data_IF_818803953836
#
_entry.id   IF_818803953836
#
_cell.length_a   1.000
_cell.length_b   1.000
_cell.length_c   1.000
_cell.angle_alpha   90.00
_cell.angle_beta   90.00
_cell.angle_gamma   90.00
#
_symmetry.space_group_name_H-M   'P 1'
#
loop_
_entity.id
_entity.type
_entity.pdbx_description
1 polymer ?
2 polymer ?
3 water ?
#
# COMPACT_ATOMS: atom_id res chain seq x y z
N UNK A 16 22.85 13.59 17.64
CA UNK A 16 23.52 12.49 18.31
C UNK A 16 22.54 11.55 18.99
N UNK A 17 21.42 11.28 18.33
CA UNK A 17 20.41 10.34 18.85
C UNK A 17 20.13 9.24 17.81
N UNK A 18 20.28 7.98 18.24
CA UNK A 18 20.00 6.84 17.38
C UNK A 18 18.53 6.91 16.93
N UNK A 19 18.33 6.69 15.63
CA UNK A 19 17.01 6.61 15.04
C UNK A 19 16.19 5.56 15.79
N UNK A 20 15.05 6.00 16.31
CA UNK A 20 14.30 5.28 17.34
C UNK A 20 13.44 4.12 16.86
N UNK A 21 13.80 3.53 15.73
CA UNK A 21 13.17 2.35 15.12
C UNK A 21 12.11 2.92 14.23
N UNK A 22 12.21 4.26 14.10
CA UNK A 22 11.31 5.10 13.29
C UNK A 22 12.00 5.40 12.02
N UNK A 23 12.91 4.47 11.88
CA UNK A 23 13.26 3.82 10.70
C UNK A 23 11.99 3.49 9.94
N UNK A 24 10.95 2.99 10.63
CA UNK A 24 9.77 2.53 9.94
C UNK A 24 9.04 3.69 9.30
N UNK A 25 8.87 4.82 10.02
CA UNK A 25 8.16 5.97 9.46
C UNK A 25 8.94 6.56 8.28
N UNK A 26 10.26 6.57 8.40
CA UNK A 26 11.13 7.09 7.35
C UNK A 26 11.00 6.26 6.07
N UNK A 27 10.97 4.94 6.21
CA UNK A 27 10.76 4.06 5.06
C UNK A 27 9.43 4.38 4.36
N UNK A 28 8.37 4.55 5.13
CA UNK A 28 7.07 4.91 4.58
C UNK A 28 7.11 6.22 3.81
N UNK A 29 7.69 7.26 4.42
CA UNK A 29 7.80 8.56 3.77
C UNK A 29 8.59 8.44 2.48
N UNK A 30 9.67 7.67 2.49
CA UNK A 30 10.51 7.56 1.31
C UNK A 30 9.73 6.90 0.19
N UNK A 31 8.95 5.86 0.52
CA UNK A 31 8.13 5.18 -0.48
C UNK A 31 7.02 6.10 -1.03
N UNK A 32 6.39 6.92 -0.19
CA UNK A 32 5.36 7.82 -0.73
C UNK A 32 5.99 8.89 -1.60
N UNK A 33 7.21 9.29 -1.26
CA UNK A 33 7.91 10.30 -2.05
C UNK A 33 8.33 9.73 -3.40
N UNK A 34 8.78 8.47 -3.45
CA UNK A 34 9.01 7.82 -4.74
C UNK A 34 7.73 7.83 -5.57
N UNK A 35 6.61 7.44 -4.97
CA UNK A 35 5.33 7.37 -5.70
C UNK A 35 4.99 8.73 -6.30
N UNK A 36 5.27 9.80 -5.56
CA UNK A 36 5.07 11.18 -6.02
C UNK A 36 5.96 11.51 -7.22
N UNK A 37 7.22 11.09 -7.16
CA UNK A 37 8.13 11.16 -8.29
C UNK A 37 7.59 10.43 -9.52
N UNK A 38 7.03 9.24 -9.33
CA UNK A 38 6.48 8.47 -10.42
C UNK A 38 5.31 9.21 -11.07
N UNK A 39 4.46 9.83 -10.26
CA UNK A 39 3.36 10.64 -10.78
C UNK A 39 3.88 11.84 -11.57
N UNK A 40 4.87 12.53 -11.00
CA UNK A 40 5.50 13.65 -11.68
C UNK A 40 6.08 13.23 -13.02
N UNK A 41 6.70 12.05 -13.03
CA UNK A 41 7.38 11.54 -14.21
C UNK A 41 6.42 11.32 -15.38
N UNK A 42 5.28 10.68 -15.15
CA UNK A 42 4.39 10.43 -16.29
C UNK A 42 3.48 11.62 -16.60
N UNK A 43 3.22 12.47 -15.62
CA UNK A 43 2.47 13.71 -15.86
C UNK A 43 3.28 14.68 -16.71
N UNK A 44 4.61 14.64 -16.54
CA UNK A 44 5.51 15.41 -17.39
C UNK A 44 5.65 14.72 -18.73
N UNK A 45 5.68 13.39 -18.71
CA UNK A 45 5.89 12.59 -19.92
C UNK A 45 4.63 12.53 -20.79
N UNK A 46 3.47 12.68 -20.17
CA UNK A 46 2.21 12.69 -20.92
C UNK A 46 2.06 13.99 -21.70
N UNK A 47 2.10 15.12 -21.00
CA UNK A 47 1.85 16.41 -21.62
C UNK A 47 2.99 16.89 -22.51
N UNK A 48 4.11 16.19 -22.46
CA UNK A 48 5.23 16.48 -23.35
C UNK A 48 5.18 15.54 -24.55
N UNK A 49 4.02 14.88 -24.73
CA UNK A 49 3.82 13.95 -25.83
C UNK A 49 2.40 14.03 -26.37
N UNK B 4 -3.05 -13.92 -31.71
CA UNK B 4 -2.29 -12.69 -31.54
C UNK B 4 -3.03 -11.68 -30.65
N UNK B 5 -4.36 -11.73 -30.65
CA UNK B 5 -5.17 -10.80 -29.86
C UNK B 5 -5.49 -11.29 -28.44
N UNK B 6 -5.79 -10.35 -27.54
CA UNK B 6 -6.11 -10.68 -26.14
C UNK B 6 -7.60 -10.80 -25.84
N UNK B 7 -7.93 -11.62 -24.84
CA UNK B 7 -9.25 -11.65 -24.23
C UNK B 7 -9.25 -10.66 -23.08
N UNK B 8 -10.22 -10.76 -22.17
CA UNK B 8 -10.23 -9.80 -21.04
C UNK B 8 -9.02 -9.91 -20.13
N UNK B 9 -8.52 -8.78 -19.65
CA UNK B 9 -7.35 -8.80 -18.75
C UNK B 9 -7.67 -9.52 -17.44
N UNK B 10 -6.65 -10.14 -16.83
CA UNK B 10 -6.77 -10.74 -15.50
C UNK B 10 -6.99 -9.66 -14.44
N UNK B 11 -7.66 -9.99 -13.35
CA UNK B 11 -7.83 -9.01 -12.30
C UNK B 11 -6.58 -9.04 -11.43
N UNK B 12 -6.11 -7.85 -11.05
CA UNK B 12 -4.95 -7.73 -10.20
C UNK B 12 -5.43 -7.49 -8.77
N UNK B 13 -4.66 -7.97 -7.79
CA UNK B 13 -5.05 -7.81 -6.42
C UNK B 13 -4.63 -6.44 -5.89
N UNK B 14 -3.79 -5.75 -6.66
CA UNK B 14 -3.17 -4.52 -6.16
C UNK B 14 -3.60 -3.25 -6.92
N UNK B 15 -4.29 -3.44 -8.04
CA UNK B 15 -4.68 -2.30 -8.87
C UNK B 15 -5.92 -2.60 -9.69
N UNK B 16 -6.55 -1.54 -10.20
CA UNK B 16 -7.79 -1.64 -10.97
C UNK B 16 -7.67 -0.79 -12.23
N UNK B 17 -8.43 -1.13 -13.29
CA UNK B 17 -8.36 -0.31 -14.51
C UNK B 17 -8.93 1.10 -14.29
N UNK B 18 -8.41 2.09 -15.01
CA UNK B 18 -8.78 3.49 -14.79
C UNK B 18 -10.14 3.96 -15.34
N UNK B 19 -10.74 3.24 -16.28
CA UNK B 19 -11.88 3.83 -16.97
C UNK B 19 -13.23 3.14 -16.78
N UNK B 20 -13.21 1.93 -16.22
CA UNK B 20 -14.38 1.04 -16.14
C UNK B 20 -15.24 1.16 -17.41
N UNK B 21 -14.59 1.05 -18.56
CA UNK B 21 -15.25 1.11 -19.86
C UNK B 21 -15.98 -0.20 -20.13
N UNK B 22 -16.55 -0.32 -21.33
CA UNK B 22 -17.36 -1.48 -21.73
C UNK B 22 -16.64 -2.81 -21.52
N UNK B 23 -15.30 -2.75 -21.51
CA UNK B 23 -14.46 -3.94 -21.45
C UNK B 23 -14.89 -4.93 -22.53
N UNK B 24 -14.82 -4.48 -23.78
CA UNK B 24 -15.00 -5.33 -24.93
C UNK B 24 -14.11 -6.55 -24.78
N UNK B 25 -14.71 -7.72 -24.64
CA UNK B 25 -13.98 -8.96 -24.33
C UNK B 25 -12.81 -9.33 -25.24
N UNK B 26 -12.53 -8.52 -26.26
CA UNK B 26 -11.41 -8.81 -27.16
C UNK B 26 -10.63 -7.53 -27.41
N UNK B 27 -9.31 -7.65 -27.53
CA UNK B 27 -8.46 -6.48 -27.69
C UNK B 27 -7.37 -6.72 -28.72
N UNK B 28 -7.26 -5.81 -29.67
CA UNK B 28 -6.21 -5.85 -30.69
C UNK B 28 -4.84 -6.00 -30.04
N UNK B 29 -3.96 -6.79 -30.65
CA UNK B 29 -2.61 -6.94 -30.13
C UNK B 29 -1.94 -5.56 -30.05
N UNK B 30 -1.16 -5.33 -29.01
CA UNK B 30 -0.55 -4.03 -28.80
C UNK B 30 -1.34 -3.08 -27.91
N UNK B 31 -2.59 -3.43 -27.59
CA UNK B 31 -3.38 -2.54 -26.76
C UNK B 31 -2.73 -2.39 -25.39
N UNK B 32 -2.81 -1.18 -24.84
CA UNK B 32 -2.29 -0.92 -23.52
C UNK B 32 -3.43 -0.35 -22.70
N UNK B 33 -3.60 -0.89 -21.50
CA UNK B 33 -4.67 -0.45 -20.62
C UNK B 33 -4.04 0.17 -19.38
N UNK B 34 -4.58 1.29 -18.94
CA UNK B 34 -4.01 2.03 -17.82
C UNK B 34 -4.66 1.60 -16.52
N UNK B 35 -3.83 1.49 -15.48
CA UNK B 35 -4.30 1.07 -14.16
C UNK B 35 -3.90 2.06 -13.08
N UNK B 36 -4.63 2.02 -11.96
CA UNK B 36 -4.22 2.77 -10.79
C UNK B 36 -4.31 1.87 -9.57
N UNK B 37 -3.51 2.19 -8.55
CA UNK B 37 -3.43 1.39 -7.34
C UNK B 37 -4.75 1.32 -6.57
N UNK B 38 -5.01 0.17 -5.97
CA UNK B 38 -6.20 -0.03 -5.15
C UNK B 38 -5.99 0.64 -3.79
N UNK B 39 -7.08 0.88 -3.04
CA UNK B 39 -6.89 1.34 -1.65
C UNK B 39 -5.96 0.38 -0.89
N UNK B 40 -5.08 0.92 -0.05
CA UNK B 40 -4.11 0.09 0.65
C UNK B 40 -2.78 -0.06 -0.09
N UNK B 41 -2.71 0.39 -1.34
CA UNK B 41 -1.50 0.27 -2.18
C UNK B 41 -1.00 1.59 -2.73
N UNK B 42 0.30 1.68 -2.98
CA UNK B 42 0.88 2.87 -3.60
C UNK B 42 1.81 2.49 -4.74
N UNK B 43 1.98 3.44 -5.65
CA UNK B 43 2.73 3.22 -6.87
C UNK B 43 4.21 2.99 -6.59
N UNK B 44 4.81 2.03 -7.29
CA UNK B 44 6.21 1.67 -7.09
C UNK B 44 6.95 1.51 -8.42
N UNK B 45 6.29 1.88 -9.51
CA UNK B 45 6.88 1.73 -10.84
C UNK B 45 6.32 2.87 -11.70
N UNK B 46 7.02 3.25 -12.75
CA UNK B 46 6.52 4.30 -13.62
C UNK B 46 5.43 3.79 -14.57
N UNK B 47 5.47 2.51 -14.94
CA UNK B 47 4.50 1.99 -15.91
C UNK B 47 3.42 1.15 -15.23
N UNK B 48 2.23 1.76 -15.08
CA UNK B 48 1.09 1.10 -14.48
C UNK B 48 0.14 0.61 -15.57
N UNK B 49 0.66 -0.14 -16.52
CA UNK B 49 -0.15 -0.60 -17.63
C UNK B 49 -0.16 -2.11 -17.77
N UNK B 50 -1.20 -2.61 -18.44
CA UNK B 50 -1.19 -3.96 -18.99
C UNK B 50 -1.16 -3.81 -20.50
N UNK B 51 -0.33 -4.61 -21.16
CA UNK B 51 -0.23 -4.52 -22.60
C UNK B 51 -0.42 -5.89 -23.24
N UNK B 52 -1.16 -5.92 -24.34
CA UNK B 52 -1.37 -7.17 -25.05
C UNK B 52 -0.24 -7.39 -26.05
N UNK B 53 0.55 -8.44 -25.84
CA UNK B 53 1.69 -8.66 -26.71
C UNK B 53 1.32 -9.51 -27.93
N UNK B 54 2.29 -9.81 -28.78
CA UNK B 54 2.00 -10.54 -30.02
C UNK B 54 1.48 -11.96 -29.79
N UNK B 55 1.69 -12.50 -28.59
CA UNK B 55 1.27 -13.86 -28.28
C UNK B 55 -0.16 -13.93 -27.75
N UNK B 56 -0.85 -12.78 -27.75
CA UNK B 56 -2.20 -12.71 -27.22
C UNK B 56 -2.26 -12.79 -25.71
N UNK B 57 -1.23 -12.26 -25.05
CA UNK B 57 -1.15 -12.32 -23.59
C UNK B 57 -0.87 -10.96 -22.95
N UNK B 58 -1.47 -10.74 -21.79
CA UNK B 58 -1.28 -9.49 -21.07
C UNK B 58 0.01 -9.50 -20.27
N UNK B 59 0.78 -8.44 -20.46
CA UNK B 59 2.09 -8.28 -19.85
C UNK B 59 2.07 -7.08 -18.89
N UNK B 60 2.62 -7.27 -17.70
CA UNK B 60 2.66 -6.20 -16.72
C UNK B 60 3.64 -6.52 -15.61
N UNK B 61 4.05 -5.49 -14.88
CA UNK B 61 4.82 -5.65 -13.66
C UNK B 61 3.93 -5.46 -12.43
N UNK B 62 4.37 -5.93 -11.28
CA UNK B 62 3.67 -5.56 -10.04
C UNK B 62 3.99 -4.09 -9.78
N UNK B 63 3.14 -3.18 -10.22
CA UNK B 63 3.51 -1.76 -10.19
C UNK B 63 3.02 -1.02 -8.94
N UNK B 64 2.56 -1.77 -7.94
CA UNK B 64 2.13 -1.20 -6.66
C UNK B 64 2.75 -1.97 -5.49
N UNK B 65 2.93 -1.29 -4.36
CA UNK B 65 3.34 -1.95 -3.11
C UNK B 65 2.38 -1.56 -2.02
N UNK B 66 2.52 -2.17 -0.84
CA UNK B 66 1.64 -1.83 0.27
C UNK B 66 1.88 -0.40 0.74
N UNK B 67 0.83 0.33 1.07
CA UNK B 67 0.93 1.54 1.88
C UNK B 67 1.36 1.13 3.29
N UNK B 68 1.92 2.04 4.06
CA UNK B 68 2.28 1.72 5.44
C UNK B 68 1.60 2.67 6.40
N UNK B 69 1.14 2.17 7.56
CA UNK B 69 0.60 3.07 8.60
C UNK B 69 1.72 3.76 9.37
N UNK B 70 1.45 4.97 9.85
CA UNK B 70 2.42 5.61 10.73
C UNK B 70 2.52 4.86 12.05
N UNK B 71 3.67 4.90 12.70
CA UNK B 71 3.77 4.26 14.02
C UNK B 71 2.83 5.03 14.97
N UNK B 72 2.03 4.31 15.76
CA UNK B 72 1.01 4.97 16.58
C UNK B 72 1.57 5.56 17.86
N UNK B 73 2.86 5.38 18.13
CA UNK B 73 3.48 5.96 19.32
C UNK B 73 3.55 5.01 20.51
N UNK B 74 3.89 5.55 21.68
CA UNK B 74 4.08 4.75 22.88
C UNK B 74 2.79 4.35 23.58
N UNK B 75 2.86 3.25 24.32
CA UNK B 75 1.80 2.82 25.21
C UNK B 75 2.25 3.13 26.64
N UNK B 76 1.56 4.04 27.31
CA UNK B 76 1.91 4.39 28.68
C UNK B 76 1.84 3.14 29.56
N UNK B 77 2.97 2.82 30.20
CA UNK B 77 3.12 1.67 31.10
C UNK B 77 2.98 0.32 30.40
N UNK B 78 3.17 0.33 29.09
CA UNK B 78 3.14 -0.90 28.31
C UNK B 78 4.13 -0.86 27.18
N UNK B 79 3.89 -1.69 26.17
CA UNK B 79 4.82 -1.85 25.06
C UNK B 79 4.07 -2.04 23.74
N UNK B 80 4.53 -1.35 22.69
CA UNK B 80 4.01 -1.56 21.35
C UNK B 80 5.02 -2.41 20.61
N UNK B 81 4.63 -3.63 20.22
CA UNK B 81 5.57 -4.54 19.55
C UNK B 81 5.23 -4.68 18.07
N UNK B 82 6.24 -4.47 17.23
CA UNK B 82 6.06 -4.68 15.80
C UNK B 82 6.35 -6.16 15.53
N UNK B 83 5.49 -6.85 14.78
CA UNK B 83 5.77 -8.27 14.52
C UNK B 83 6.49 -8.47 13.20
N UNK B 84 6.10 -7.70 12.19
CA UNK B 84 6.74 -7.77 10.88
C UNK B 84 7.10 -6.35 10.48
N UNK B 85 6.10 -5.57 10.10
CA UNK B 85 6.29 -4.19 9.74
C UNK B 85 4.97 -3.43 9.96
N UNK B 86 4.85 -2.21 9.43
CA UNK B 86 3.63 -1.40 9.62
C UNK B 86 2.86 -1.29 8.31
N UNK B 87 3.11 -2.23 7.40
CA UNK B 87 2.46 -2.24 6.10
C UNK B 87 1.03 -2.70 6.16
N UNK B 88 0.26 -2.24 5.17
CA UNK B 88 -1.11 -2.73 4.93
C UNK B 88 -1.20 -4.23 5.16
N UNK B 89 -2.12 -4.64 6.04
CA UNK B 89 -2.32 -6.05 6.35
C UNK B 89 -1.55 -6.53 7.56
N UNK B 90 -0.55 -5.77 7.99
CA UNK B 90 0.27 -6.20 9.11
C UNK B 90 -0.37 -5.88 10.47
N UNK B 91 0.04 -6.61 11.48
CA UNK B 91 -0.51 -6.44 12.82
C UNK B 91 0.58 -6.09 13.84
N UNK B 92 0.29 -5.15 14.74
CA UNK B 92 1.15 -4.87 15.88
C UNK B 92 0.50 -5.39 17.17
N UNK B 93 1.30 -5.61 18.22
CA UNK B 93 0.80 -6.20 19.46
C UNK B 93 1.07 -5.33 20.67
N UNK B 94 0.15 -5.35 21.62
CA UNK B 94 0.27 -4.53 22.82
C UNK B 94 0.37 -5.40 24.05
N UNK B 95 1.18 -4.99 25.01
CA UNK B 95 1.23 -5.63 26.32
C UNK B 95 1.40 -4.59 27.40
N UNK B 96 1.12 -4.95 28.64
CA UNK B 96 1.31 -4.05 29.77
C UNK B 96 2.36 -4.57 30.72
N UNK B 97 3.05 -3.65 31.40
CA UNK B 97 4.04 -4.02 32.39
C UNK B 97 3.40 -4.68 33.60
N UNK B 98 4.23 -5.44 34.33
CA UNK B 98 3.85 -6.29 35.47
C UNK B 98 2.73 -5.77 36.39
N UNK B 99 2.84 -4.54 36.87
CA UNK B 99 1.81 -4.02 37.75
C UNK B 99 0.53 -3.49 37.09
N UNK B 100 0.23 -3.91 35.86
CA UNK B 100 -0.87 -3.32 35.11
C UNK B 100 -1.74 -4.32 34.35
N UNK B 101 -3.01 -3.98 34.18
CA UNK B 101 -3.97 -4.76 33.42
C UNK B 101 -4.21 -4.10 32.08
N UNK B 102 -4.25 -4.88 31.01
CA UNK B 102 -4.53 -4.33 29.70
C UNK B 102 -6.03 -4.24 29.45
N UNK B 103 -6.56 -3.03 29.30
CA UNK B 103 -7.97 -2.85 28.96
C UNK B 103 -8.13 -2.41 27.50
N UNK B 104 -8.82 -3.21 26.70
CA UNK B 104 -8.92 -2.96 25.27
C UNK B 104 -8.34 -4.11 24.45
N UNK B 105 -7.85 -3.80 23.26
CA UNK B 105 -7.36 -4.83 22.34
C UNK B 105 -5.85 -5.07 22.49
N UNK B 106 -5.43 -6.32 22.36
CA UNK B 106 -4.03 -6.69 22.38
C UNK B 106 -3.37 -6.53 21.01
N UNK B 107 -4.16 -6.20 20.00
CA UNK B 107 -3.63 -6.06 18.64
C UNK B 107 -4.29 -4.90 17.90
N UNK B 108 -3.62 -4.45 16.84
CA UNK B 108 -4.19 -3.50 15.90
C UNK B 108 -3.56 -3.81 14.54
N UNK B 109 -4.29 -3.48 13.47
CA UNK B 109 -3.90 -3.88 12.12
C UNK B 109 -3.93 -2.69 11.18
N UNK B 110 -2.94 -2.59 10.29
CA UNK B 110 -2.95 -1.53 9.29
C UNK B 110 -4.01 -1.87 8.24
N UNK B 111 -5.01 -1.01 8.10
CA UNK B 111 -6.15 -1.28 7.23
C UNK B 111 -6.45 -0.07 6.38
N UNK B 112 -7.34 -0.21 5.41
CA UNK B 112 -7.74 0.92 4.60
C UNK B 112 -8.58 1.87 5.46
N UNK B 113 -8.24 3.16 5.45
CA UNK B 113 -8.99 4.17 6.19
C UNK B 113 -8.98 5.46 5.41
N UNK B 114 -10.16 6.01 5.17
CA UNK B 114 -10.29 7.20 4.32
C UNK B 114 -9.68 6.87 2.97
N UNK B 115 -8.71 7.67 2.57
CA UNK B 115 -8.08 7.46 1.29
C UNK B 115 -6.65 6.99 1.51
N UNK B 116 -6.34 6.65 2.74
CA UNK B 116 -5.06 6.09 3.04
C UNK B 116 -5.21 4.82 3.84
N UNK B 117 -4.50 4.80 4.95
CA UNK B 117 -4.31 3.59 5.70
C UNK B 117 -4.16 4.04 7.18
N UNK B 118 -4.73 3.27 8.12
CA UNK B 118 -4.70 3.62 9.53
C UNK B 118 -4.87 2.37 10.35
N UNK B 119 -4.83 2.51 11.68
CA UNK B 119 -4.91 1.36 12.56
C UNK B 119 -6.36 0.96 12.86
N UNK B 120 -6.64 -0.35 12.86
CA UNK B 120 -8.02 -0.84 12.98
C UNK B 120 -8.59 -0.60 14.39
N UNK B 121 -7.75 -0.81 15.38
CA UNK B 121 -8.13 -0.71 16.79
C UNK B 121 -7.34 0.42 17.43
N UNK B 122 -7.97 1.15 18.35
CA UNK B 122 -7.24 2.16 19.14
C UNK B 122 -6.31 1.49 20.12
N UNK B 123 -5.28 2.22 20.57
CA UNK B 123 -4.38 1.71 21.60
C UNK B 123 -5.16 1.41 22.87
N UNK B 124 -4.84 0.28 23.52
CA UNK B 124 -5.48 -0.04 24.79
C UNK B 124 -4.96 0.87 25.90
N UNK B 125 -5.48 0.70 27.11
CA UNK B 125 -4.96 1.40 28.26
C UNK B 125 -4.29 0.39 29.19
N UNK B 126 -3.19 0.78 29.83
CA UNK B 126 -2.62 -0.02 30.91
C UNK B 126 -2.96 0.63 32.25
N UNK B 127 -3.76 -0.07 33.05
CA UNK B 127 -4.32 0.52 34.26
C UNK B 127 -4.03 -0.30 35.50
N UNK B 128 -4.06 0.41 36.64
CA UNK B 128 -3.89 -0.05 38.03
C UNK B 128 -2.58 0.52 38.59
#
# INVERSE_FOLDING_TARGET
GPGSNSKNPVPVKKEAKLSEAELHDKIAALEEEKAELFEKLDKVEEEHKKVEEEHKKDHEKLEKKSEDVERHYLRQLDQEYKEQQERQKNLEELERQSQREVEK
GPGSNCGPPPTLSFAAPMDITLTETRFKTGTTLKYTCLPGYVRSHSTQTLTCNSDGEWVYNTFCIYKRCRHPGELRNGQVEIKTDLSFGSQIEFSCSEGFFLIGSTTSRCEVQDRGVGWSHPLPQCEI
#
